data_IF_075397320955
#
_entry.id   IF_075397320955
#
_cell.length_a   1.000
_cell.length_b   1.000
_cell.length_c   1.000
_cell.angle_alpha   90.00
_cell.angle_beta   90.00
_cell.angle_gamma   90.00
#
_symmetry.space_group_name_H-M   'P 1'
#
loop_
_entity.id
_entity.type
_entity.pdbx_description
1 polymer ?
#
# COMPACT_ATOMS: atom_id res chain seq x y z
N UNK A 1 -9.72 -8.58 0.73
CA UNK A 1 -10.20 -8.12 2.72
C UNK A 1 -10.79 -8.97 3.05
N UNK A 2 -10.22 -9.34 4.58
CA UNK A 2 -10.81 -10.29 5.13
C UNK A 2 -11.08 -9.79 6.74
N UNK A 3 -10.64 -8.86 7.12
CA UNK A 3 -10.97 -8.20 8.40
C UNK A 3 -10.64 -6.43 8.50
N UNK A 4 -10.87 -6.01 9.64
CA UNK A 4 -10.38 -4.31 9.53
C UNK A 4 -9.67 -4.18 10.86
N UNK A 5 -9.37 -3.63 11.27
CA UNK A 5 -8.94 -2.61 12.82
C UNK A 5 -8.14 -1.73 13.05
N UNK A 6 -8.88 -0.95 13.60
CA UNK A 6 -8.55 0.29 14.23
C UNK A 6 -6.98 0.30 14.96
N UNK A 7 -5.88 0.32 15.03
CA UNK A 7 -4.77 0.61 15.42
C UNK A 7 -4.54 1.38 16.43
N UNK A 8 -4.31 2.50 15.65
CA UNK A 8 -4.04 3.95 16.30
C UNK A 8 -5.20 5.15 15.30
N UNK A 9 -5.10 6.61 16.10
CA UNK A 9 -5.35 7.29 15.79
C UNK A 9 -6.88 7.47 15.76
N UNK A 10 -8.36 7.02 16.20
CA UNK A 10 -9.05 6.73 16.13
C UNK A 10 -10.01 8.06 15.64
N UNK A 11 -9.60 9.29 16.39
CA UNK A 11 -9.84 10.33 15.80
C UNK A 11 -10.02 11.05 14.77
N UNK A 12 -9.02 10.54 13.81
CA UNK A 12 -9.07 10.57 12.67
C UNK A 12 -9.78 10.25 11.43
N UNK A 13 -10.70 9.68 12.14
CA UNK A 13 -11.64 8.56 11.21
C UNK A 13 -11.24 8.04 10.21
N UNK A 14 -11.26 8.24 8.99
CA UNK A 14 -10.77 7.84 7.27
C UNK A 14 -9.27 7.49 7.76
N UNK A 15 -8.73 8.51 8.14
CA UNK A 15 -7.31 8.80 8.18
C UNK A 15 -6.34 7.63 8.99
N UNK A 16 -7.22 7.17 10.05
CA UNK A 16 -6.77 6.52 10.86
C UNK A 16 -5.79 5.23 10.52
N UNK A 17 -4.78 4.65 11.23
CA UNK A 17 -3.68 3.57 11.04
C UNK A 17 -4.63 2.63 11.15
N UNK A 18 -5.15 1.60 10.27
CA UNK A 18 -5.57 0.65 10.14
C UNK A 18 -4.57 -0.89 9.96
N UNK A 19 -4.97 -1.85 10.31
CA UNK A 19 -4.56 -3.21 10.07
C UNK A 19 -5.74 -3.96 9.80
N UNK A 20 -5.35 -4.69 8.53
CA UNK A 20 -5.93 -5.18 7.52
C UNK A 20 -5.43 -6.62 7.34
N UNK A 21 -6.40 -7.29 6.84
CA UNK A 21 -5.92 -9.32 6.84
C UNK A 21 -6.22 -8.95 5.19
N UNK A 22 -5.81 -9.66 4.27
CA UNK A 22 -5.56 -9.85 2.73
C UNK A 22 -5.48 -11.38 2.68
N UNK A 23 -6.48 -11.27 1.35
CA UNK A 23 -6.41 -12.87 0.79
C UNK A 23 -6.19 -12.04 -0.95
N UNK A 24 -4.89 -13.07 -1.57
CA UNK A 24 -4.92 -12.56 -3.05
C UNK A 24 -5.06 -11.36 -3.45
N UNK A 25 -4.07 -10.62 -2.79
CA UNK A 25 -4.33 -8.75 -3.12
C UNK A 25 -3.52 -8.79 -4.22
N UNK A 26 -3.86 -8.53 -5.21
CA UNK A 26 -3.29 -8.14 -6.83
C UNK A 26 -1.94 -6.75 -6.39
N UNK A 27 -0.89 -7.14 -6.61
CA UNK A 27 0.12 -6.20 -6.78
C UNK A 27 1.23 -5.78 -7.82
N UNK A 28 1.99 -5.10 -8.32
CA UNK A 28 3.16 -4.96 -9.01
C UNK A 28 4.13 -4.82 -8.11
N UNK A 29 5.18 -5.04 -8.64
CA UNK A 29 6.57 -4.09 -8.04
C UNK A 29 7.01 -3.08 -9.18
N UNK A 30 6.39 -1.75 -8.46
CA UNK A 30 6.88 -0.55 -9.27
C UNK A 30 8.23 -0.61 -8.23
N UNK A 31 8.68 -0.28 -7.57
CA UNK A 31 10.31 0.38 -7.40
C UNK A 31 10.71 -0.99 -6.65
N UNK A 32 11.87 -1.44 -6.84
CA UNK A 32 12.83 -2.68 -6.42
C UNK A 32 14.11 -2.00 -5.13
N UNK A 33 14.45 -3.38 -4.62
CA UNK A 33 15.50 -3.24 -3.36
C UNK A 33 17.22 -2.95 -4.30
N UNK A 34 17.35 -2.43 -5.94
CA UNK A 34 18.22 -2.23 -6.70
C UNK A 34 18.51 -1.32 -6.92
N UNK A 35 17.20 -0.63 -7.11
CA UNK A 35 17.03 1.05 -7.66
C UNK A 35 16.52 0.72 -9.02
N UNK A 36 15.69 0.36 -9.36
CA UNK A 36 14.84 0.14 -10.37
C UNK A 36 13.45 0.73 -10.07
N UNK A 37 12.90 1.26 -11.48
CA UNK A 37 11.91 2.04 -11.21
C UNK A 37 11.24 1.99 -12.25
N UNK A 38 9.94 1.36 -12.02
CA UNK A 38 9.13 1.36 -13.34
C UNK A 38 8.48 2.18 -14.22
N UNK A 39 8.14 3.31 -13.08
CA UNK A 39 7.99 4.51 -14.18
C UNK A 39 8.92 5.04 -14.77
N UNK A 40 10.15 5.59 -14.06
CA UNK A 40 11.40 6.13 -14.83
C UNK A 40 11.99 5.33 -15.90
N UNK A 41 11.60 3.94 -16.15
CA UNK A 41 11.95 3.67 -17.34
C UNK A 41 10.91 3.66 -18.55
N UNK A 42 9.77 3.97 -18.55
CA UNK A 42 8.34 4.42 -19.64
C UNK A 42 8.52 5.89 -19.63
N UNK A 43 9.69 6.74 -19.19
CA UNK A 43 10.14 8.23 -19.35
C UNK A 43 8.46 9.08 -19.56
N UNK A 44 7.73 8.32 -18.55
CA UNK A 44 6.21 9.27 -18.15
C UNK A 44 6.58 10.62 -17.31
N UNK A 45 7.60 11.28 -18.07
CA UNK A 45 7.89 12.81 -17.18
C UNK A 45 6.53 13.45 -18.24
#
# INVERSE_FOLDING_TARGET
IKKVEVVEYPELGMEAIWRIEVEDFPAFIVVDDKGNDFFKELNLE
#
